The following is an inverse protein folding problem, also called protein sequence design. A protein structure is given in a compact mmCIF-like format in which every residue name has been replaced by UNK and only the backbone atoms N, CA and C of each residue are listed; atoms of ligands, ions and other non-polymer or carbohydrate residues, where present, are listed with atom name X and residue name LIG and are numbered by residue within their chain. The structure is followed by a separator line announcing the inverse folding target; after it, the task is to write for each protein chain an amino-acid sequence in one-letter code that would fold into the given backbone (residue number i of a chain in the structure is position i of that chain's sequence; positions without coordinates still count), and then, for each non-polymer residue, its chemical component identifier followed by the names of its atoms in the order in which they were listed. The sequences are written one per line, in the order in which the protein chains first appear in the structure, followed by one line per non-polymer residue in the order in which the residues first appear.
data_IF_765408708384
#
_entry.id   IF_765408708384
#
_cell.length_a   1.000
_cell.length_b   1.000
_cell.length_c   1.000
_cell.angle_alpha   90.00
_cell.angle_beta   90.00
_cell.angle_gamma   90.00
#
_symmetry.space_group_name_H-M   'P 1'
#
loop_
_entity.id
_entity.type
_entity.pdbx_description
1 polymer ?
#
# COMPACT_ATOMS: atom_id res chain seq x y z
N UNK A 1 -17.21 21.55 24.33
CA UNK A 1 -16.68 19.68 24.01
C UNK A 1 -16.33 19.51 22.94
N UNK A 2 -16.48 20.21 21.38
CA UNK A 2 -16.48 19.39 20.59
C UNK A 2 -14.83 19.49 20.62
N UNK A 3 -13.83 20.67 20.60
CA UNK A 3 -12.21 20.90 20.19
C UNK A 3 -11.83 20.09 21.12
N UNK A 4 -12.78 19.07 22.64
CA UNK A 4 -11.59 18.51 23.09
C UNK A 4 -11.83 16.83 22.43
N UNK A 5 -13.19 16.60 22.36
CA UNK A 5 -13.11 15.43 21.29
C UNK A 5 -12.49 15.05 19.69
N UNK A 6 -12.25 16.19 19.49
CA UNK A 6 -11.37 16.58 18.02
C UNK A 6 -9.85 16.26 18.55
N UNK A 7 -9.72 16.63 19.68
CA UNK A 7 -8.13 16.51 20.24
C UNK A 7 -8.01 15.32 20.60
N UNK A 8 -8.62 14.38 21.60
CA UNK A 8 -8.52 13.53 21.93
C UNK A 8 -8.85 12.43 20.63
N UNK A 9 -9.34 12.77 19.58
CA UNK A 9 -9.93 11.91 18.42
C UNK A 9 -8.23 12.04 17.40
N UNK A 10 -7.91 12.87 17.71
CA UNK A 10 -6.36 13.35 16.99
C UNK A 10 -5.02 12.97 17.44
N UNK A 11 -5.09 12.63 18.86
CA UNK A 11 -4.31 12.10 19.88
C UNK A 11 -4.03 10.29 19.68
N UNK A 12 -5.21 9.56 19.36
CA UNK A 12 -5.57 8.64 19.23
C UNK A 12 -5.78 7.92 17.49
N UNK A 13 -5.43 8.92 17.09
CA UNK A 13 -4.82 8.61 15.42
C UNK A 13 -3.28 8.93 15.73
N UNK A 14 -2.68 9.60 16.07
CA UNK A 14 -1.22 9.80 16.19
C UNK A 14 -0.86 8.46 16.54
N UNK A 15 -1.07 7.56 18.21
CA UNK A 15 -0.69 6.81 18.57
C UNK A 15 -1.41 5.43 17.70
N UNK A 16 -2.52 5.83 17.44
CA UNK A 16 -2.86 4.39 16.60
C UNK A 16 -1.96 3.89 15.20
N UNK A 17 -1.40 4.98 14.82
CA UNK A 17 -0.82 5.06 13.38
C UNK A 17 0.85 4.65 13.79
N UNK A 18 1.47 5.01 15.30
CA UNK A 18 2.34 4.53 15.41
C UNK A 18 2.42 3.14 15.80
N UNK A 19 1.28 2.60 16.65
CA UNK A 19 1.47 1.34 16.90
C UNK A 19 1.43 0.38 15.68
N UNK A 20 0.73 1.11 14.58
CA UNK A 20 -0.07 0.65 13.60
C UNK A 20 1.03 0.47 12.73
N UNK A 21 1.90 1.38 12.80
CA UNK A 21 3.69 0.73 11.81
C UNK A 21 4.46 0.05 12.60
N UNK A 22 4.58 0.10 13.92
CA UNK A 22 5.31 -0.51 15.02
C UNK A 22 4.96 -2.08 14.64
N UNK A 23 3.88 -2.21 14.74
CA UNK A 23 3.75 -3.64 14.65
C UNK A 23 3.76 -4.23 13.01
N UNK A 24 3.28 -3.85 12.44
CA UNK A 24 3.73 -3.91 10.69
C UNK A 24 4.89 -3.66 10.49
N UNK A 25 6.10 -3.56 11.13
CA UNK A 25 7.43 -3.48 11.08
C UNK A 25 7.73 -4.93 11.54
N UNK A 26 7.49 -5.06 12.91
CA UNK A 26 7.53 -6.19 13.63
C UNK A 26 7.40 -7.72 12.74
N UNK A 27 5.98 -7.29 12.31
CA UNK A 27 5.32 -8.48 11.36
C UNK A 27 6.29 -8.72 10.41
N UNK A 28 6.79 -7.57 9.32
CA UNK A 28 7.65 -8.02 8.52
C UNK A 28 8.83 -8.46 9.04
N UNK A 29 9.69 -8.15 9.92
CA UNK A 29 10.95 -8.93 10.37
C UNK A 29 10.39 -10.48 10.65
N UNK A 30 9.46 -10.86 11.45
CA UNK A 30 9.19 -12.57 12.11
C UNK A 30 8.75 -12.62 10.82
N UNK A 31 8.03 -12.57 9.62
CA UNK A 31 7.75 -13.18 8.71
C UNK A 31 8.76 -13.17 7.35
N UNK A 32 9.89 -12.45 7.71
CA UNK A 32 11.10 -12.44 6.40
C UNK A 32 10.26 -11.90 5.37
N UNK A 33 9.63 -10.62 5.66
CA UNK A 33 8.80 -10.14 3.99
C UNK A 33 9.74 -8.78 3.93
N UNK A 34 9.68 -7.86 2.76
CA UNK A 34 10.11 -6.35 3.05
C UNK A 34 9.19 -5.69 3.39
N UNK A 35 9.49 -4.76 4.37
CA UNK A 35 8.59 -3.38 4.80
C UNK A 35 8.53 -2.55 3.06
N UNK A 36 8.47 -2.72 2.29
CA UNK A 36 7.50 -2.30 1.35
C UNK A 36 6.22 -3.38 0.80
N UNK A 37 6.55 -4.25 0.88
CA UNK A 37 5.35 -5.25 0.62
C UNK A 37 4.26 -5.16 2.20
N UNK A 38 5.15 -5.58 3.13
CA UNK A 38 3.79 -4.95 4.40
C UNK A 38 3.10 -3.69 4.42
N UNK A 39 4.33 -2.41 3.57
CA UNK A 39 3.00 -1.25 3.40
C UNK A 39 2.63 -1.48 2.78
N UNK A 40 2.36 -2.01 1.17
CA UNK A 40 1.43 -2.22 0.50
C UNK A 40 0.16 -2.99 1.05
N UNK A 41 0.58 -4.14 1.60
CA UNK A 41 -1.11 -4.79 2.16
C UNK A 41 -1.78 -4.18 3.80
N UNK A 42 -1.08 -4.76 4.87
CA UNK A 42 -0.95 -4.63 5.77
C UNK A 42 -1.32 -3.01 6.05
N UNK A 43 -0.80 -2.05 6.05
CA UNK A 43 -0.62 -0.55 5.79
C UNK A 43 -1.46 -0.19 5.04
N UNK A 44 -1.75 -0.49 3.81
CA UNK A 44 -2.18 0.29 2.71
C UNK A 44 -3.77 -0.01 2.79
N UNK A 45 -4.01 -1.57 3.14
CA UNK A 45 -5.56 -2.06 3.55
C UNK A 45 -6.16 -1.26 5.31
N UNK A 46 -4.87 -1.27 6.13
CA UNK A 46 -5.66 -0.71 7.11
C UNK A 46 -6.09 0.47 7.48
N UNK A 47 -4.73 1.35 6.58
CA UNK A 47 -5.47 2.75 6.23
C UNK A 47 -6.58 3.14 5.58
N UNK A 48 -7.11 2.35 4.66
CA UNK A 48 -7.64 2.35 3.41
C UNK A 48 -9.55 1.87 4.36
N UNK A 49 -9.41 0.84 5.62
CA UNK A 49 -10.27 0.17 6.04
C UNK A 49 -11.83 1.23 6.10
N UNK A 50 -11.47 2.71 6.44
CA UNK A 50 -12.35 3.81 6.83
C UNK A 50 -12.93 4.03 5.84
N UNK A 51 -12.24 4.77 4.71
CA UNK A 51 -12.42 4.69 3.00
C UNK A 51 -13.63 3.69 2.87
N UNK A 52 -13.16 2.31 2.78
CA UNK A 52 -14.16 1.46 2.41
C UNK A 52 -15.41 1.01 3.48
N UNK A 53 -15.30 1.56 4.39
CA UNK A 53 -16.57 1.62 5.22
C UNK A 53 -17.69 2.93 4.73
N UNK A 54 -17.32 3.71 4.46
CA UNK A 54 -18.12 4.88 3.93
C UNK A 54 -18.42 4.47 2.67
N UNK A 55 -17.64 3.85 1.71
CA UNK A 55 -18.18 3.84 0.62
C UNK A 55 -19.10 2.64 0.61
N UNK A 56 -18.99 1.62 1.39
CA UNK A 56 -19.79 0.54 1.24
C UNK A 56 -21.34 0.99 2.11
N UNK A 57 -21.37 2.06 3.46
CA UNK A 57 -22.57 2.89 3.54
C UNK A 57 -23.05 3.50 2.48
N UNK A 58 -22.55 4.60 1.48
CA UNK A 58 -22.84 5.32 0.94
C UNK A 58 -23.83 4.22 -0.42
N UNK A 59 -23.06 3.49 -0.94
CA UNK A 59 -23.59 2.38 -1.54
C UNK A 59 -25.11 1.81 -1.52
N UNK A 60 -25.07 1.32 0.14
CA UNK A 60 -26.37 0.91 0.31
C UNK A 60 -27.42 1.80 1.01
N UNK A 61 -26.87 3.34 1.12
CA UNK A 61 -27.82 4.74 1.25
C UNK A 61 -28.14 4.80 -0.36
N UNK A 62 -28.22 4.16 -1.29
CA UNK A 62 -28.14 4.76 -2.74
C UNK A 62 -27.61 6.07 -2.98
N UNK A 63 -26.31 6.25 -2.43
CA UNK A 63 -25.53 7.57 -2.69
C UNK A 63 -24.50 7.37 -3.59
N UNK A 64 -24.61 6.47 -4.62
CA UNK A 64 -23.47 6.11 -5.36
C UNK A 64 -22.34 7.32 -5.53
N UNK A 65 -22.81 8.61 -5.97
CA UNK A 65 -21.62 9.59 -6.38
C UNK A 65 -20.52 9.84 -5.11
N UNK A 66 -20.90 9.75 -3.64
CA UNK A 66 -20.49 9.51 -2.45
C UNK A 66 -19.28 8.89 -2.55
N UNK A 67 -19.96 7.65 -2.85
CA UNK A 67 -18.58 6.44 -2.80
C UNK A 67 -17.60 6.86 -3.84
N UNK A 68 -17.98 6.99 -5.21
CA UNK A 68 -16.88 7.12 -6.06
C UNK A 68 -15.91 8.62 -5.39
N UNK A 69 -16.42 9.67 -4.88
CA UNK A 69 -16.08 10.56 -4.36
C UNK A 69 -15.20 10.22 -3.85
N UNK A 70 -15.63 9.34 -2.67
CA UNK A 70 -14.64 9.35 -1.44
C UNK A 70 -13.60 8.51 -2.07
N UNK A 71 -13.61 7.38 -2.94
CA UNK A 71 -12.62 6.28 -3.77
C UNK A 71 -11.49 7.95 -4.41
N UNK A 72 -11.88 8.21 -5.31
CA UNK A 72 -11.41 8.98 -6.04
C UNK A 72 -10.68 10.55 -4.95
N UNK A 73 -11.43 11.37 -4.17
CA UNK A 73 -10.83 12.24 -3.33
C UNK A 73 -9.67 11.36 -2.40
N UNK A 74 -9.77 10.57 -1.59
CA UNK A 74 -8.86 9.91 -0.52
C UNK A 74 -7.50 9.93 -1.57
N UNK A 75 -7.63 9.03 -2.74
CA UNK A 75 -6.30 9.19 -3.53
C UNK A 75 -5.45 10.44 -4.32
N UNK A 76 -6.59 11.52 -4.38
CA UNK A 76 -5.89 12.40 -4.48
C UNK A 76 -5.63 13.34 -3.49
N UNK A 77 -6.11 13.07 -2.38
CA UNK A 77 -5.40 13.58 -0.95
C UNK A 77 -4.27 12.98 -0.51
N UNK A 78 -4.02 11.66 -0.55
CA UNK A 78 -3.46 10.63 -0.72
C UNK A 78 -1.76 11.03 -1.20
N UNK A 79 -2.43 11.58 -2.36
CA UNK A 79 -0.77 11.71 -3.41
C UNK A 79 -0.56 13.26 -3.53
N UNK A 80 -1.45 14.04 -3.46
CA UNK A 80 -1.14 15.41 -3.39
C UNK A 80 -0.73 16.02 -1.92
N UNK A 81 -1.85 15.83 -0.86
CA UNK A 81 -1.27 16.08 0.37
C UNK A 81 -0.15 15.44 1.47
N UNK A 82 -0.64 14.47 1.43
CA UNK A 82 0.39 13.42 2.63
C UNK A 82 1.72 13.24 1.59
N UNK A 83 1.86 12.93 0.47
CA UNK A 83 2.79 12.82 -0.37
C UNK A 83 3.78 14.29 -0.38
N UNK A 84 3.33 15.44 -0.70
CA UNK A 84 3.32 16.67 -0.88
C UNK A 84 4.17 17.24 0.50
N UNK A 85 3.15 17.29 1.94
CA UNK A 85 3.60 17.55 2.96
C UNK A 85 4.93 17.00 3.48
N UNK A 86 5.00 15.31 3.52
CA UNK A 86 6.20 14.53 3.59
C UNK A 86 7.22 15.06 2.97
N UNK A 87 7.29 15.59 1.64
CA UNK A 87 8.37 15.91 1.10
C UNK A 87 8.55 17.54 1.40
N UNK A 88 7.81 18.15 1.74
CA UNK A 88 8.29 19.60 2.41
C UNK A 88 8.76 19.24 3.67
N UNK A 89 8.42 18.18 3.85
CA UNK A 89 9.13 18.29 5.67
C UNK A 89 10.89 17.33 5.67
N UNK A 90 10.54 16.44 4.85
CA UNK A 90 12.17 16.27 4.79
C UNK A 90 11.72 15.17 3.12
N UNK A 91 12.88 15.17 1.90
CA UNK A 91 13.08 14.66 0.85
C UNK A 91 12.59 13.13 0.67
N UNK A 92 12.09 12.71 0.33
CA UNK A 92 11.50 11.46 -0.09
C UNK A 92 12.86 10.68 -1.44
N UNK A 93 13.65 9.91 -0.60
CA UNK A 93 14.22 9.17 -1.26
C UNK A 93 13.57 7.83 -1.89
N UNK A 94 12.80 8.16 -2.87
CA UNK A 94 12.25 6.42 -3.39
C UNK A 94 13.48 5.66 -4.57
N UNK A 95 12.99 3.95 -4.23
CA UNK A 95 13.78 3.64 -5.58
C UNK A 95 12.90 4.06 -6.85
N UNK A 96 13.73 4.54 -7.91
CA UNK A 96 13.04 4.71 -9.24
C UNK A 96 12.51 3.04 -9.82
N UNK A 97 12.98 2.22 -9.88
CA UNK A 97 12.19 0.63 -10.14
C UNK A 97 10.87 0.31 -9.45
N UNK A 98 10.70 0.57 -8.34
CA UNK A 98 9.39 0.33 -7.94
C UNK A 98 8.71 1.61 -7.97
N UNK A 99 9.33 2.99 -7.84
CA UNK A 99 8.23 4.28 -8.11
C UNK A 99 7.67 3.70 -9.71
N UNK A 100 8.68 3.35 -10.65
CA UNK A 100 8.31 3.24 -12.33
C UNK A 100 6.60 2.43 -11.92
N UNK A 101 7.19 1.04 -11.02
CA UNK A 101 6.52 -0.17 -11.23
C UNK A 101 4.87 -0.08 -10.60
N UNK A 102 4.71 0.66 -9.78
CA UNK A 102 3.66 0.62 -8.70
C UNK A 102 3.22 2.12 -9.17
N UNK A 103 3.69 3.42 -10.04
CA UNK A 103 2.73 4.21 -10.15
C UNK A 103 2.07 4.00 -11.99
N UNK A 104 3.35 3.22 -12.72
CA UNK A 104 2.52 2.66 -14.09
C UNK A 104 1.17 2.06 -13.83
N UNK A 105 1.02 0.65 -12.39
CA UNK A 105 -0.20 0.52 -12.16
C UNK A 105 -1.43 1.11 -11.50
N UNK A 106 -0.94 1.87 -10.76
CA UNK A 106 -1.84 3.52 -10.17
C UNK A 106 -2.18 3.71 -11.80
N UNK A 107 -1.40 4.38 -12.82
CA UNK A 107 -1.99 5.19 -13.60
C UNK A 107 -2.98 4.34 -14.60
N UNK A 108 -2.23 3.27 -14.60
CA UNK A 108 -3.59 2.33 -15.10
C UNK A 108 -5.02 1.89 -15.17
N UNK A 109 -4.83 1.65 -13.58
CA UNK A 109 -5.75 1.32 -13.04
C UNK A 109 -6.22 2.70 -12.70
N UNK A 110 -6.17 4.01 -12.64
CA UNK A 110 -7.10 5.39 -12.03
C UNK A 110 -7.80 5.36 -14.20
N UNK A 111 -6.77 4.91 -15.10
CA UNK A 111 -6.98 5.23 -16.49
C UNK A 111 -8.55 4.15 -16.77
N UNK A 112 -8.72 2.97 -15.82
CA UNK A 112 -9.48 1.49 -16.16
C UNK A 112 -10.73 2.23 -15.37
N UNK A 113 -10.13 3.15 -13.76
CA UNK A 113 -12.07 3.31 -13.04
C UNK A 113 -12.69 4.66 -14.03
N UNK A 114 -11.53 5.48 -14.63
CA UNK A 114 -12.49 6.78 -15.54
C UNK A 114 -13.04 6.42 -16.91
N UNK A 115 -12.42 5.21 -17.38
CA UNK A 115 -13.18 4.55 -18.83
C UNK A 115 -14.28 4.04 -18.21
N UNK A 116 -14.19 3.10 -16.53
CA UNK A 116 -15.54 2.27 -16.13
C UNK A 116 -16.88 3.66 -16.14
N UNK A 117 -16.16 4.30 -15.30
CA UNK A 117 -16.62 5.75 -14.83
C UNK A 117 -18.05 6.44 -16.28
N UNK A 118 -17.04 6.89 -17.52
CA UNK A 118 -18.18 6.53 -18.57
C UNK A 118 -19.04 6.14 -19.06
N UNK A 119 -19.29 4.72 -18.70
CA UNK A 119 -20.23 3.38 -19.13
C UNK A 119 -21.21 3.54 -18.48
N UNK A 120 -21.47 4.62 -17.70
CA UNK A 120 -22.50 4.72 -16.74
C UNK A 120 -22.79 4.88 -15.41
N UNK A 121 -22.10 3.66 -14.87
CA UNK A 121 -21.75 2.99 -13.51
C UNK A 121 -21.01 1.40 -13.78
N UNK A 122 -20.61 1.52 -12.16
CA UNK A 122 -19.65 0.53 -12.04
C UNK A 122 -20.80 -0.93 -11.83
N UNK A 123 -20.67 -2.31 -12.15
CA UNK A 123 -21.78 -3.49 -12.48
C UNK A 123 -20.91 -4.57 -11.53
N UNK A 124 -21.49 -5.03 -11.06
CA UNK A 124 -21.02 -6.46 -10.03
C UNK A 124 -19.78 -6.90 -10.93
N UNK A 125 -19.64 -7.15 -12.19
CA UNK A 125 -18.30 -7.76 -12.52
C UNK A 125 -17.48 -7.15 -12.94
N UNK A 126 -17.42 -5.52 -12.69
CA UNK A 126 -16.82 -5.09 -13.06
C UNK A 126 -15.63 -4.87 -11.59
N UNK A 127 -16.69 -4.92 -10.50
CA UNK A 127 -16.27 -4.74 -9.54
C UNK A 127 -15.46 -5.58 -9.05
N UNK A 128 -15.36 -7.73 -9.26
CA UNK A 128 -15.48 -8.44 -9.05
C UNK A 128 -13.88 -8.13 -9.57
N UNK A 129 -14.26 -8.21 -11.07
CA UNK A 129 -12.86 -8.22 -11.87
C UNK A 129 -11.31 -7.01 -10.87
N UNK A 130 -11.75 -6.23 -10.46
CA UNK A 130 -11.36 -5.38 -9.96
C UNK A 130 -10.49 -5.42 -8.73
N UNK A 131 -11.40 -6.44 -8.32
CA UNK A 131 -10.73 -7.02 -6.51
C UNK A 131 -9.89 -8.01 -7.43
N UNK A 132 -9.92 -8.79 -8.17
CA UNK A 132 -8.93 -10.03 -8.94
C UNK A 132 -8.00 -9.03 -9.42
N UNK A 133 -7.56 -8.06 -9.92
CA UNK A 133 -7.26 -7.25 -10.65
C UNK A 133 -6.12 -6.99 -9.25
N UNK A 134 -6.28 -6.66 -7.93
CA UNK A 134 -5.61 -6.45 -6.95
C UNK A 134 -5.00 -7.18 -6.33
N UNK A 135 -5.69 -8.37 -6.49
CA UNK A 135 -4.87 -9.35 -5.76
C UNK A 135 -4.43 -10.24 -6.65
N UNK A 136 -4.05 -9.82 -7.64
CA UNK A 136 -3.22 -10.84 -8.57
C UNK A 136 -1.67 -9.75 -8.60
N UNK A 137 -2.02 -8.49 -8.21
CA UNK A 137 -0.56 -7.42 -8.33
C UNK A 137 -0.37 -7.74 -6.91
N UNK A 138 -0.76 -7.66 -5.73
CA UNK A 138 -0.95 -7.95 -4.37
C UNK A 138 -0.20 -9.39 -4.29
N UNK A 139 -0.45 -10.44 -5.04
CA UNK A 139 0.51 -11.49 -5.15
C UNK A 139 1.59 -11.10 -5.88
N UNK A 140 1.51 -10.86 -7.24
CA UNK A 140 2.93 -10.95 -7.98
C UNK A 140 3.95 -9.95 -7.17
N UNK A 141 3.14 -8.49 -6.78
CA UNK A 141 4.42 -7.70 -6.03
C UNK A 141 5.05 -8.67 -4.83
N UNK A 142 4.39 -9.52 -4.54
CA UNK A 142 4.49 -10.23 -2.89
C UNK A 142 5.96 -11.49 -3.48
N UNK A 143 5.65 -12.14 -4.65
CA UNK A 143 6.32 -13.20 -5.25
C UNK A 143 7.63 -12.51 -5.56
N UNK A 144 7.84 -11.30 -6.51
CA UNK A 144 8.72 -10.61 -6.91
C UNK A 144 9.93 -9.63 -5.90
N UNK A 145 9.44 -9.71 -4.90
CA UNK A 145 9.87 -8.72 -3.21
C UNK A 145 10.74 -10.66 -2.68
N UNK A 146 10.10 -11.51 -2.78
CA UNK A 146 10.62 -13.05 -2.35
C UNK A 146 11.91 -13.06 -2.98
N UNK A 147 11.49 -13.27 -4.63
CA UNK A 147 12.80 -13.86 -5.26
C UNK A 147 13.80 -12.83 -5.89
N UNK A 148 13.79 -11.35 -5.29
CA UNK A 148 15.13 -10.23 -5.26
C UNK A 148 15.71 -10.57 -3.55
N UNK A 149 15.19 -10.55 -2.79
CA UNK A 149 15.84 -11.50 -1.09
C UNK A 149 16.27 -12.63 -1.75
N UNK A 150 16.30 -13.59 -1.91
CA UNK A 150 16.65 -15.12 -1.79
C UNK A 150 18.19 -14.70 -3.24
N UNK A 151 17.98 -13.67 -4.18
CA UNK A 151 19.28 -13.65 -4.85
C UNK A 151 20.10 -12.85 -4.34
N UNK A 152 19.26 -11.56 -3.40
CA UNK A 152 20.60 -11.01 -2.87
C UNK A 152 21.34 -11.88 -1.81
N UNK A 153 20.61 -12.70 -0.50
CA UNK A 153 21.48 -13.67 -0.08
C UNK A 153 22.14 -14.74 -0.89
N UNK A 154 21.46 -15.14 -1.63
CA UNK A 154 22.46 -16.10 -2.83
C UNK A 154 23.99 -15.30 -3.32
N UNK A 155 24.03 -13.95 -3.63
CA UNK A 155 25.04 -13.36 -3.79
C UNK A 155 26.18 -12.55 -2.73
N UNK A 156 25.42 -12.38 -1.30
CA UNK A 156 26.32 -12.38 -0.33
C UNK A 156 26.95 -13.87 0.19
N UNK A 157 25.98 -14.52 0.31
CA UNK A 157 26.85 -16.64 0.69
C UNK A 157 28.06 -16.58 -0.39
N UNK A 158 27.60 -16.20 -1.93
CA UNK A 158 28.71 -16.77 -2.69
C UNK A 158 29.72 -15.60 -2.77
N UNK A 159 29.75 -14.07 -2.36
CA UNK A 159 30.84 -12.98 -1.82
C UNK A 159 31.40 -13.54 -0.83
N UNK A 160 30.83 -13.38 0.48
CA UNK A 160 31.59 -14.51 1.52
C UNK A 160 32.09 -15.87 1.45
N UNK A 161 31.93 -16.79 0.60
CA UNK A 161 32.51 -18.03 0.47
C UNK A 161 34.35 -17.32 -0.28
N UNK A 162 33.51 -16.43 -1.66
CA UNK A 162 35.11 -15.92 -2.47
C UNK A 162 36.30 -15.40 -1.42
N UNK A 163 35.67 -14.59 -0.44
CA UNK A 163 36.52 -13.90 0.78
C UNK A 163 37.07 -14.62 1.39
N UNK A 164 36.38 -15.35 2.20
CA UNK A 164 36.88 -16.52 3.05
C UNK A 164 37.52 -18.10 2.32
N UNK A 165 37.67 -18.21 1.44
CA UNK A 165 37.55 -19.51 0.68
C UNK A 165 37.16 -20.33 1.82
N UNK A 166 36.47 -20.77 2.79
CA UNK A 166 35.51 -21.75 3.02
C UNK A 166 34.14 -21.99 2.65
N UNK A 167 33.31 -23.21 2.48
CA UNK A 167 32.49 -22.79 1.97
C UNK A 167 31.31 -22.69 3.50
N UNK A 168 30.36 -21.84 3.81
CA UNK A 168 29.61 -22.00 4.73
C UNK A 168 28.18 -22.88 5.05
N UNK A 169 28.54 -23.90 4.05
CA UNK A 169 27.86 -25.51 4.78
C UNK A 169 28.54 -25.80 5.61
N UNK A 170 29.88 -25.28 6.29
CA UNK A 170 30.68 -26.08 7.01
C UNK A 170 30.76 -25.47 8.49
N UNK A 171 29.96 -24.24 8.72
CA UNK A 171 29.84 -23.35 9.76
C UNK A 171 27.79 -23.83 10.43
#
# INVERSE_FOLDING_TARGET
MDFLFLAFGLLLLILGGEFALRGAIGLARNLNISPAVIGLTIMGFGTSAPELVVTIQAVLSGSADIAVGNAIGSNIANTLLILGAGAVIRPLICDPRGVRRDGAVMFLTTLLLCGLGLTGGIVLWQGVAMLGLLGTFMGWSYLQDKRHRDKATDLHEEMAEETSGIPTSLV
#
